data_IF_046131136672
#
_entry.id   IF_046131136672
#
_cell.length_a   1.000
_cell.length_b   1.000
_cell.length_c   1.000
_cell.angle_alpha   90.00
_cell.angle_beta   90.00
_cell.angle_gamma   90.00
#
_symmetry.space_group_name_H-M   'P 1'
#
loop_
_entity.id
_entity.type
_entity.pdbx_description
1 polymer ?
#
# COMPACT_ATOMS: atom_id res chain seq x y z
N UNK A 1 10.91 -23.16 1.25
CA UNK A 1 10.59 -21.59 0.33
C UNK A 1 9.69 -20.88 1.46
N UNK A 2 8.90 -21.71 2.47
CA UNK A 2 8.43 -20.69 3.73
C UNK A 2 9.30 -19.39 4.41
N UNK A 3 10.81 -19.70 4.49
CA UNK A 3 11.51 -19.01 5.39
C UNK A 3 11.90 -17.48 4.86
N UNK A 4 11.70 -17.25 3.51
CA UNK A 4 11.49 -15.99 2.39
C UNK A 4 10.36 -15.66 2.69
N UNK A 5 9.41 -15.77 2.71
CA UNK A 5 7.75 -15.51 2.83
C UNK A 5 7.47 -14.96 4.51
N UNK A 6 8.32 -15.59 5.44
CA UNK A 6 8.42 -14.98 6.27
C UNK A 6 9.06 -14.02 6.40
N UNK A 7 10.69 -13.81 6.01
CA UNK A 7 11.05 -12.95 6.07
C UNK A 7 10.80 -11.32 5.54
N UNK A 8 10.01 -11.54 4.31
CA UNK A 8 9.30 -10.20 4.18
C UNK A 8 7.92 -9.88 4.65
N UNK A 9 7.16 -10.40 5.57
CA UNK A 9 6.45 -10.44 6.60
C UNK A 9 6.88 -9.55 7.82
N UNK A 10 8.06 -9.97 8.18
CA UNK A 10 8.97 -9.33 9.59
C UNK A 10 9.08 -7.70 9.15
N UNK A 11 9.87 -8.32 7.76
CA UNK A 11 10.32 -6.39 7.36
C UNK A 11 9.19 -5.95 7.09
N UNK A 12 8.40 -6.13 6.71
CA UNK A 12 6.78 -5.40 6.13
C UNK A 12 6.78 -4.75 7.73
N UNK A 13 6.35 -5.35 8.83
CA UNK A 13 5.98 -5.18 10.55
C UNK A 13 7.03 -3.99 10.70
N UNK A 14 8.66 -4.77 10.75
CA UNK A 14 9.47 -3.26 10.92
C UNK A 14 8.90 -2.39 10.29
N UNK A 15 8.64 -1.96 8.64
CA UNK A 15 8.78 -0.44 8.46
C UNK A 15 6.96 -0.65 8.77
N UNK A 16 6.59 -0.80 9.15
CA UNK A 16 4.71 0.06 10.03
C UNK A 16 5.63 0.50 11.40
N UNK A 17 5.72 -0.22 11.68
CA UNK A 17 6.79 -0.15 13.65
C UNK A 17 7.48 1.20 13.32
N UNK A 18 8.59 0.91 12.07
CA UNK A 18 9.13 2.35 12.09
C UNK A 18 8.11 3.69 11.56
N UNK A 19 7.28 3.45 10.57
CA UNK A 19 6.15 4.34 10.73
C UNK A 19 5.77 5.05 11.81
N UNK A 20 4.96 4.17 11.88
CA UNK A 20 4.50 4.66 13.74
C UNK A 20 5.23 4.87 14.49
N UNK A 21 6.52 5.02 14.69
CA UNK A 21 7.49 5.94 15.37
C UNK A 21 8.21 7.11 14.76
N UNK A 22 7.43 7.73 13.49
CA UNK A 22 7.59 8.62 12.50
C UNK A 22 8.69 8.61 12.25
N UNK A 23 9.72 7.45 12.24
CA UNK A 23 10.97 7.20 12.04
C UNK A 23 10.46 6.73 10.14
N UNK A 24 10.49 7.87 9.47
CA UNK A 24 10.37 7.67 7.90
C UNK A 24 12.17 6.94 7.33
N UNK A 25 12.73 7.55 7.15
CA UNK A 25 14.25 6.81 6.42
C UNK A 25 14.27 5.30 6.98
N UNK A 26 14.25 4.94 8.49
CA UNK A 26 14.11 3.25 8.76
C UNK A 26 13.00 2.77 8.11
N UNK A 27 12.06 3.54 8.17
CA UNK A 27 10.18 2.75 7.45
C UNK A 27 10.90 2.20 5.89
N UNK A 28 11.50 3.00 5.17
CA UNK A 28 11.57 3.25 4.23
C UNK A 28 12.56 2.12 3.62
N UNK A 29 14.11 2.20 4.61
CA UNK A 29 14.89 0.96 4.17
C UNK A 29 14.18 -0.12 4.70
N UNK A 30 13.32 -0.53 5.56
CA UNK A 30 13.13 -2.18 6.30
C UNK A 30 12.03 -2.07 4.51
N UNK A 31 11.41 -1.13 4.10
CA UNK A 31 10.31 -1.57 3.00
C UNK A 31 11.11 -2.39 1.71
N UNK A 32 11.82 -1.15 1.65
CA UNK A 32 13.02 -1.35 0.51
C UNK A 32 13.60 -3.09 0.46
N UNK A 33 14.00 -3.88 1.32
CA UNK A 33 14.34 -4.75 1.91
C UNK A 33 13.36 -5.85 1.35
N UNK A 34 12.01 -5.41 2.50
CA UNK A 34 10.80 -6.35 2.03
C UNK A 34 10.24 -6.26 0.46
N UNK A 35 10.54 -5.85 -0.37
CA UNK A 35 10.46 -5.70 -1.69
C UNK A 35 11.41 -6.46 -2.11
N UNK A 36 13.09 -6.11 -2.22
CA UNK A 36 14.19 -6.48 -2.55
C UNK A 36 13.34 -8.47 -2.52
N UNK A 37 13.70 -8.91 -0.85
CA UNK A 37 13.02 -10.32 -0.65
C UNK A 37 11.80 -10.89 -1.37
N UNK A 38 10.73 -10.21 -1.19
CA UNK A 38 9.77 -10.93 -2.36
C UNK A 38 9.93 -10.25 -3.64
N UNK A 39 10.38 -9.69 -4.40
CA UNK A 39 10.92 -10.14 -5.90
C UNK A 39 11.71 -11.23 -6.15
N UNK A 40 11.98 -12.09 -4.97
CA UNK A 40 13.07 -12.92 -4.95
C UNK A 40 12.34 -14.09 -4.36
N UNK A 41 10.82 -14.34 -4.66
CA UNK A 41 9.89 -15.47 -4.13
C UNK A 41 8.60 -15.10 -5.63
N UNK A 42 8.00 -16.26 -5.46
CA UNK A 42 6.67 -15.96 -5.82
C UNK A 42 5.79 -15.37 -4.63
N UNK A 43 5.96 -14.21 -4.47
CA UNK A 43 4.83 -13.76 -3.18
C UNK A 43 3.47 -13.76 -3.30
N UNK A 44 2.70 -14.30 -1.96
CA UNK A 44 1.20 -14.55 -2.29
C UNK A 44 0.44 -13.26 -2.37
N UNK A 45 -0.84 -13.29 -3.05
CA UNK A 45 -1.30 -11.93 -3.46
C UNK A 45 -1.53 -10.80 -2.02
N UNK A 46 -1.99 -11.51 -0.93
CA UNK A 46 -2.12 -10.92 0.33
C UNK A 46 -0.82 -9.90 0.57
N UNK A 47 0.29 -10.65 0.59
CA UNK A 47 1.59 -10.08 1.51
C UNK A 47 1.84 -9.12 0.31
N UNK A 48 2.16 -9.25 -1.23
CA UNK A 48 2.07 -8.33 -2.26
C UNK A 48 1.66 -7.06 -2.16
N UNK A 49 -0.22 -7.08 -1.20
CA UNK A 49 -0.84 -6.07 -1.52
C UNK A 49 -0.93 -5.04 -0.39
N UNK A 50 -0.15 -6.06 1.03
CA UNK A 50 0.30 -5.05 1.94
C UNK A 50 1.41 -4.54 1.79
N UNK A 51 2.56 -5.00 0.77
CA UNK A 51 3.75 -4.29 0.62
C UNK A 51 3.21 -2.99 -0.49
N UNK A 52 2.64 -3.30 -1.31
CA UNK A 52 1.97 -2.07 -2.01
C UNK A 52 1.31 -0.78 -1.12
N UNK A 53 0.44 -1.38 -0.40
CA UNK A 53 -0.36 -0.48 0.64
C UNK A 53 0.91 0.67 1.56
N UNK A 54 1.89 -0.91 1.79
CA UNK A 54 3.03 0.44 2.91
C UNK A 54 3.75 1.45 1.92
N UNK A 55 4.01 0.64 0.68
CA UNK A 55 4.16 1.60 -0.40
C UNK A 55 3.72 3.17 -0.82
N UNK A 56 2.55 3.07 -0.89
CA UNK A 56 1.73 4.24 -0.61
C UNK A 56 2.15 4.80 0.35
N UNK A 57 1.68 4.23 1.97
CA UNK A 57 1.82 5.25 2.78
C UNK A 57 3.44 5.75 2.72
N UNK A 58 4.27 5.15 2.87
CA UNK A 58 5.54 6.14 2.51
C UNK A 58 5.59 7.16 1.72
N UNK A 59 5.20 7.18 0.40
CA UNK A 59 5.55 7.81 -0.64
C UNK A 59 4.59 8.99 -0.14
N UNK A 60 3.12 8.96 0.32
CA UNK A 60 2.60 10.32 0.91
C UNK A 60 3.38 10.60 1.85
N UNK A 61 3.58 9.83 3.07
CA UNK A 61 4.46 10.38 4.30
C UNK A 61 5.15 11.66 4.18
N UNK A 62 6.36 10.66 2.86
CA UNK A 62 7.85 11.31 3.22
C UNK A 62 7.93 12.34 1.98
N UNK A 63 7.47 11.93 0.72
CA UNK A 63 7.81 13.20 -0.28
C UNK A 63 6.84 13.92 -0.71
N UNK A 64 5.47 13.54 -0.05
CA UNK A 64 4.01 14.07 -0.39
C UNK A 64 3.78 13.51 -2.12
N UNK A 65 4.28 12.25 -2.39
CA UNK A 65 4.13 12.26 -3.80
C UNK A 65 2.50 11.17 -3.32
N UNK A 66 1.76 12.18 -3.76
CA UNK A 66 0.12 11.46 -3.95
C UNK A 66 -0.33 11.00 -4.92
N UNK A 67 0.55 10.90 -6.27
CA UNK A 67 0.40 10.64 -7.38
C UNK A 67 0.95 9.14 -7.67
N UNK A 68 2.49 9.18 -6.97
CA UNK A 68 2.81 7.69 -7.00
C UNK A 68 1.80 6.76 -6.01
N UNK A 69 2.12 7.59 -4.98
CA UNK A 69 1.16 7.10 -4.09
C UNK A 69 -0.29 6.57 -4.50
N UNK A 70 -1.26 7.08 -5.37
CA UNK A 70 -2.22 6.78 -5.70
C UNK A 70 -2.03 5.19 -6.48
N UNK A 71 -1.18 5.60 -7.13
CA UNK A 71 -1.03 3.94 -7.96
C UNK A 71 -0.69 3.10 -7.50
N UNK A 72 0.50 3.16 -6.03
CA UNK A 72 0.57 1.84 -5.07
C UNK A 72 -0.93 1.52 -4.79
N UNK A 73 -1.76 2.25 -3.50
CA UNK A 73 -3.06 2.14 -3.65
C UNK A 73 -3.71 1.76 -4.30
N UNK A 74 -3.48 1.63 -5.29
CA UNK A 74 -4.62 1.20 -7.02
C UNK A 74 -4.31 -0.24 -7.01
N UNK A 75 -3.12 -0.75 -7.14
CA UNK A 75 -2.35 -1.92 -7.10
C UNK A 75 -2.61 -2.99 -5.77
N UNK A 76 -2.62 -2.08 -4.36
CA UNK A 76 -2.92 -2.63 -3.47
C UNK A 76 -4.30 -3.37 -3.39
N UNK A 77 -5.26 -2.39 -3.99
CA UNK A 77 -6.67 -2.03 -3.83
C UNK A 77 -7.17 -3.47 -5.12
N UNK A 78 -6.90 -3.87 -6.32
CA UNK A 78 -7.06 -4.52 -6.77
C UNK A 78 -6.47 -6.07 -6.52
N UNK A 79 -5.30 -6.53 -5.71
CA UNK A 79 -4.52 -7.38 -5.22
C UNK A 79 -5.02 -7.63 -3.96
N UNK A 80 -5.66 -6.66 -3.16
CA UNK A 80 -6.94 -7.04 -1.82
C UNK A 80 -8.67 -8.00 -2.62
N UNK A 81 -9.12 -6.74 -3.73
CA UNK A 81 -10.38 -7.17 -4.12
C UNK A 81 -10.47 -8.16 -4.68
N UNK A 82 -9.43 -9.02 -5.80
CA UNK A 82 -9.04 -10.46 -5.96
C UNK A 82 -9.08 -11.44 -5.27
N UNK A 83 -9.14 -11.41 -3.54
CA UNK A 83 -9.16 -12.20 -2.76
C UNK A 83 -10.39 -12.24 -1.96
N UNK A 84 -10.97 -11.12 -2.30
CA UNK A 84 -12.11 -10.80 -1.46
C UNK A 84 -11.68 -10.36 0.21
N UNK A 85 -10.57 -9.66 0.18
CA UNK A 85 -10.17 -8.91 1.51
C UNK A 85 -11.22 -7.65 1.96
N UNK A 86 -11.52 -7.54 3.05
CA UNK A 86 -11.96 -6.40 3.72
C UNK A 86 -10.92 -5.25 3.65
N UNK A 87 -9.54 -5.20 3.44
CA UNK A 87 -8.62 -4.96 3.57
C UNK A 87 -8.75 -4.11 1.90
N UNK A 88 -9.31 -4.61 1.22
CA UNK A 88 -9.94 -3.75 -0.18
C UNK A 88 -10.43 -1.85 -0.11
N UNK A 89 -11.36 -2.20 1.00
CA UNK A 89 -12.11 -0.78 1.37
C UNK A 89 -10.97 0.07 2.17
N UNK A 90 -10.32 -0.58 2.66
CA UNK A 90 -9.41 0.34 2.93
C UNK A 90 -8.38 1.19 2.00
N UNK A 91 -7.70 0.13 0.78
CA UNK A 91 -6.81 0.69 0.44
C UNK A 91 -7.57 1.86 -0.41
N UNK A 92 -9.15 1.47 -1.13
CA UNK A 92 -10.07 2.58 -1.66
C UNK A 92 -9.57 4.46 -0.63
N UNK A 93 -10.00 3.83 0.51
CA UNK A 93 -10.04 5.23 1.24
C UNK A 93 -8.86 6.00 0.92
N UNK A 94 -7.71 5.20 1.29
CA UNK A 94 -6.47 5.98 0.92
C UNK A 94 -5.91 6.56 -0.55
N UNK A 95 -6.87 5.46 -1.70
CA UNK A 95 -6.74 6.24 -2.68
C UNK A 95 -7.98 7.91 -3.53
N UNK A 96 -8.88 7.73 -2.30
CA UNK A 96 -9.90 8.82 -2.09
C UNK A 96 -8.96 9.67 -1.66
N UNK A 97 -8.61 9.52 -0.47
CA UNK A 97 -7.49 10.40 0.08
C UNK A 97 -6.47 11.26 -0.57
N UNK A 98 -5.81 10.49 -1.42
CA UNK A 98 -4.69 10.98 -2.60
C UNK A 98 -5.74 11.79 -3.60
N UNK A 99 -6.74 11.51 -3.77
CA UNK A 99 -7.31 12.57 -4.91
C UNK A 99 -7.79 14.24 -4.68
N UNK A 100 -7.88 13.38 -2.82
CA UNK A 100 -8.22 15.06 -2.59
C UNK A 100 -7.16 15.72 -2.25
N UNK A 101 -6.01 15.46 -2.03
CA UNK A 101 -4.61 16.21 -1.32
C UNK A 101 -3.88 16.52 -2.68
N UNK A 102 -4.41 15.88 -4.23
CA UNK A 102 -4.18 16.39 -5.38
C UNK A 102 -4.87 17.37 -5.78
N UNK A 103 -6.44 17.82 -4.91
CA UNK A 103 -7.38 19.07 -5.33
C UNK A 103 -7.90 18.74 -6.43
N UNK A 104 -8.13 17.71 -6.69
CA UNK A 104 -9.03 17.04 -7.66
C UNK A 104 -9.84 15.94 -7.44
N UNK A 105 -11.43 16.75 -6.63
CA UNK A 105 -12.49 16.17 -6.34
C UNK A 105 -13.55 15.91 -6.93
N UNK A 106 -13.37 16.23 -8.09
CA UNK A 106 -13.77 15.61 -9.26
C UNK A 106 -14.06 14.39 -9.53
N UNK A 107 -12.63 13.54 -9.82
CA UNK A 107 -12.56 12.45 -9.70
C UNK A 107 -12.92 11.98 -8.29
N UNK A 108 -13.05 12.35 -7.45
CA UNK A 108 -13.10 11.53 -6.11
C UNK A 108 -15.49 11.66 -6.37
N UNK A 109 -15.97 12.30 -6.75
CA UNK A 109 -17.11 11.78 -7.05
C UNK A 109 -17.10 10.45 -7.97
N UNK A 110 -17.26 10.20 -8.94
CA UNK A 110 -16.74 9.43 -9.79
C UNK A 110 -16.12 7.93 -9.54
N UNK A 111 -15.40 8.41 -8.31
CA UNK A 111 -14.38 6.66 -7.62
C UNK A 111 -15.89 6.40 -6.85
N UNK A 112 -16.47 7.40 -5.95
CA UNK A 112 -17.22 7.00 -4.84
C UNK A 112 -18.63 6.51 -5.57
N UNK A 113 -19.08 6.81 -6.69
CA UNK A 113 -20.25 6.53 -7.31
C UNK A 113 -20.18 4.77 -8.06
N UNK A 114 -18.95 4.69 -8.37
CA UNK A 114 -18.40 3.12 -8.51
C UNK A 114 -17.95 2.20 -7.27
N UNK A 115 -18.55 3.01 -5.90
CA UNK A 115 -18.34 2.14 -4.57
C UNK A 115 -19.85 2.00 -4.00
N UNK A 116 -20.93 2.24 -5.38
CA UNK A 116 -22.29 2.28 -4.71
C UNK A 116 -22.58 0.36 -5.34
N UNK A 117 -21.92 -0.13 -6.41
CA UNK A 117 -22.12 -1.14 -7.18
C UNK A 117 -21.24 -2.13 -6.69
N UNK A 118 -20.72 -2.42 -5.53
CA UNK A 118 -19.84 -2.95 -4.40
C UNK A 118 -20.27 -2.84 -3.51
#
# INVERSE_FOLDING_TARGET
MDDKALLVEVQLLESKTYHALSNLPKARAALTSARTTANAIYCPPKLQAALDMQSGIIHAAEEKDWKTAYSYFYEAFEGYDSIDSPKAITALKYMLLCKIMLNSPEDVQALTEALKCV
#
